data_IF_139911964909
#
_entry.id   IF_139911964909
#
_cell.length_a   1.000
_cell.length_b   1.000
_cell.length_c   1.000
_cell.angle_alpha   90.00
_cell.angle_beta   90.00
_cell.angle_gamma   90.00
#
_symmetry.space_group_name_H-M   'P 1'
#
loop_
_entity.id
_entity.type
_entity.pdbx_description
1 polymer ?
#
# COMPACT_ATOMS: atom_id res chain seq x y z
N UNK A 1 23.34 0.54 -60.51
CA UNK A 1 24.74 0.72 -59.34
C UNK A 1 24.54 2.80 -58.92
N UNK A 2 23.30 3.30 -59.67
CA UNK A 2 23.73 4.95 -58.65
C UNK A 2 22.26 5.25 -57.92
N UNK A 3 21.51 4.42 -58.52
CA UNK A 3 20.32 4.23 -57.39
C UNK A 3 20.31 3.65 -55.72
N UNK A 4 21.39 2.37 -55.95
CA UNK A 4 21.70 1.72 -54.82
C UNK A 4 21.94 2.38 -53.65
N UNK A 5 23.12 3.32 -54.11
CA UNK A 5 23.77 4.03 -52.89
C UNK A 5 23.06 4.88 -52.04
N UNK A 6 22.50 5.92 -52.58
CA UNK A 6 21.64 6.79 -51.57
C UNK A 6 20.50 6.02 -51.16
N UNK A 7 20.00 4.83 -51.12
CA UNK A 7 19.13 4.12 -50.98
C UNK A 7 19.89 3.36 -49.32
N UNK A 8 21.02 2.66 -49.25
CA UNK A 8 21.89 2.20 -48.40
C UNK A 8 22.49 3.23 -47.41
N UNK A 9 22.67 4.63 -47.82
CA UNK A 9 23.25 5.62 -47.28
C UNK A 9 21.76 5.99 -46.31
N UNK A 10 20.67 6.39 -46.75
CA UNK A 10 19.58 6.71 -46.31
C UNK A 10 19.16 5.58 -45.17
N UNK A 11 18.83 4.26 -45.24
CA UNK A 11 19.05 2.92 -44.50
C UNK A 11 19.75 3.25 -43.73
N UNK A 12 21.39 3.60 -43.49
CA UNK A 12 22.30 3.69 -42.61
C UNK A 12 21.74 4.46 -41.88
N UNK A 13 21.50 5.81 -42.42
CA UNK A 13 21.52 6.84 -41.36
C UNK A 13 20.15 6.87 -40.69
N UNK A 14 19.27 6.17 -41.21
CA UNK A 14 17.89 5.86 -40.32
C UNK A 14 18.20 4.90 -39.37
N UNK A 15 18.68 4.02 -39.54
CA UNK A 15 19.48 3.18 -38.34
C UNK A 15 20.54 3.93 -37.34
N UNK A 16 21.16 4.59 -37.80
CA UNK A 16 21.68 5.26 -36.83
C UNK A 16 21.10 6.35 -35.80
N UNK A 17 19.86 7.19 -37.05
CA UNK A 17 19.33 7.87 -35.93
C UNK A 17 18.39 6.68 -34.97
N UNK A 18 17.86 5.50 -35.42
CA UNK A 18 16.80 4.99 -34.50
C UNK A 18 17.99 4.61 -33.47
N UNK A 19 19.07 4.30 -33.43
CA UNK A 19 20.07 3.67 -32.85
C UNK A 19 20.51 4.76 -31.54
N UNK A 20 20.33 5.59 -31.87
CA UNK A 20 20.44 7.19 -31.17
C UNK A 20 19.45 7.67 -30.29
N UNK A 21 18.29 7.53 -30.88
CA UNK A 21 16.85 7.94 -30.01
C UNK A 21 16.57 6.80 -29.54
N UNK A 22 17.01 5.57 -29.40
CA UNK A 22 17.11 4.67 -28.52
C UNK A 22 18.35 4.60 -27.32
N UNK A 23 18.87 5.48 -27.16
CA UNK A 23 19.93 5.68 -26.30
C UNK A 23 21.46 4.76 -26.19
N UNK A 24 21.30 4.42 -27.28
CA UNK A 24 22.42 3.14 -27.58
C UNK A 24 23.93 4.11 -27.44
N UNK A 25 23.97 5.17 -27.70
CA UNK A 25 25.47 6.07 -27.19
C UNK A 25 25.78 6.58 -26.07
N UNK A 26 24.56 6.61 -25.20
CA UNK A 26 24.63 6.89 -23.89
C UNK A 26 26.34 7.07 -23.22
N UNK A 27 26.83 7.76 -22.87
CA UNK A 27 27.91 7.18 -21.96
C UNK A 27 27.92 7.67 -20.96
N UNK A 28 28.75 7.15 -19.74
CA UNK A 28 28.88 7.47 -18.37
C UNK A 28 30.03 9.33 -18.20
N UNK A 29 29.39 9.78 -17.88
CA UNK A 29 29.76 11.48 -17.75
C UNK A 29 30.59 11.36 -16.58
N UNK A 30 31.60 12.29 -16.39
CA UNK A 30 32.75 12.34 -14.88
C UNK A 30 31.78 12.58 -13.92
N UNK A 31 32.28 11.53 -12.83
CA UNK A 31 31.16 11.66 -11.64
C UNK A 31 30.00 11.40 -11.53
N UNK A 32 29.66 10.63 -12.84
CA UNK A 32 28.18 9.45 -13.04
C UNK A 32 29.01 8.22 -11.85
N UNK A 33 27.56 7.32 -11.49
CA UNK A 33 27.56 6.07 -11.05
C UNK A 33 27.80 5.25 -11.94
N UNK A 34 28.39 4.22 -12.07
CA UNK A 34 29.09 3.08 -12.88
C UNK A 34 27.51 2.97 -14.08
N UNK A 35 28.25 2.70 -14.87
CA UNK A 35 26.60 2.19 -16.31
C UNK A 35 26.66 1.08 -16.80
N UNK A 36 25.91 0.33 -16.75
CA UNK A 36 25.82 -1.53 -17.33
C UNK A 36 24.21 -1.05 -17.66
N UNK A 37 24.44 -1.37 -19.24
CA UNK A 37 23.77 -1.23 -20.64
C UNK A 37 23.09 -2.53 -20.43
N UNK A 38 24.03 -3.74 -20.20
CA UNK A 38 23.09 -4.81 -20.19
C UNK A 38 23.44 -5.30 -22.12
N UNK A 39 23.21 -6.41 -22.64
CA UNK A 39 23.68 -7.16 -23.69
C UNK A 39 22.45 -6.63 -24.43
N UNK A 40 21.14 -6.53 -24.39
CA UNK A 40 20.22 -6.60 -25.10
C UNK A 40 20.13 -4.86 -25.75
N UNK A 41 20.36 -4.47 -26.84
CA UNK A 41 19.94 -2.71 -27.23
C UNK A 41 18.78 -1.96 -26.45
N UNK A 42 18.75 -1.17 -26.23
CA UNK A 42 17.36 -0.71 -25.40
C UNK A 42 17.28 -1.03 -24.31
N UNK A 43 16.78 -2.69 -24.49
CA UNK A 43 15.57 -3.32 -23.18
C UNK A 43 16.76 -3.34 -22.05
N UNK A 44 17.76 -3.62 -22.50
CA UNK A 44 18.74 -4.15 -21.30
C UNK A 44 18.62 -5.23 -20.47
N UNK A 45 18.76 -4.67 -18.99
CA UNK A 45 18.21 -6.00 -18.10
C UNK A 45 16.56 -6.15 -18.18
N UNK A 46 15.98 -4.90 -18.96
CA UNK A 46 14.63 -5.31 -18.49
C UNK A 46 13.70 -6.41 -18.27
N UNK A 47 14.22 -7.66 -18.72
CA UNK A 47 13.64 -9.35 -18.95
C UNK A 47 13.97 -9.64 -17.49
N UNK A 48 15.62 -9.81 -17.09
CA UNK A 48 15.90 -9.79 -16.29
C UNK A 48 15.07 -9.37 -15.24
N UNK A 49 14.87 -8.08 -14.88
CA UNK A 49 14.16 -7.48 -13.61
C UNK A 49 13.01 -7.66 -13.71
N UNK A 50 11.81 -7.94 -14.28
CA UNK A 50 10.92 -8.81 -14.55
C UNK A 50 10.55 -9.79 -14.50
N UNK A 51 11.56 -10.76 -14.72
CA UNK A 51 11.50 -12.26 -14.03
C UNK A 51 12.03 -12.30 -12.41
N UNK A 52 13.49 -11.59 -12.09
CA UNK A 52 13.71 -11.81 -10.71
C UNK A 52 14.28 -10.66 -10.70
N UNK A 53 14.23 -9.47 -10.10
CA UNK A 53 14.27 -8.42 -9.90
C UNK A 53 15.48 -8.39 -8.53
N UNK A 54 14.68 -9.03 -7.49
CA UNK A 54 16.01 -8.91 -6.41
C UNK A 54 17.18 -10.10 -6.27
N UNK A 55 17.57 -11.06 -7.79
CA UNK A 55 18.55 -11.54 -8.09
C UNK A 55 19.54 -10.83 -8.52
N UNK A 56 18.70 -10.08 -9.59
CA UNK A 56 19.45 -9.15 -10.47
C UNK A 56 19.96 -8.05 -9.70
N UNK A 57 19.54 -7.71 -9.06
CA UNK A 57 19.69 -6.27 -7.80
C UNK A 57 21.35 -6.75 -7.06
N UNK A 58 20.85 -7.99 -6.69
CA UNK A 58 22.15 -8.70 -5.94
C UNK A 58 23.33 -9.11 -7.04
N UNK A 59 23.41 -9.61 -7.81
CA UNK A 59 24.35 -9.77 -9.10
C UNK A 59 24.70 -8.28 -9.76
N UNK A 60 24.09 -7.29 -9.34
CA UNK A 60 24.64 -5.61 -9.74
C UNK A 60 25.15 -5.09 -8.91
N UNK A 61 24.79 -5.25 -7.57
CA UNK A 61 25.76 -4.82 -6.08
C UNK A 61 26.87 -5.40 -6.80
N UNK A 62 26.83 -7.13 -6.57
CA UNK A 62 28.08 -7.61 -6.14
C UNK A 62 29.30 -7.38 -7.40
N UNK A 63 28.57 -6.78 -8.59
CA UNK A 63 29.58 -6.22 -9.80
C UNK A 63 29.84 -5.12 -9.55
N UNK A 64 28.93 -4.06 -8.94
CA UNK A 64 29.36 -2.64 -9.34
C UNK A 64 29.41 -1.66 -7.86
N UNK A 65 29.06 -2.54 -6.72
CA UNK A 65 29.27 -1.82 -5.52
C UNK A 65 28.11 -1.08 -5.10
N UNK A 66 27.29 -0.36 -4.62
CA UNK A 66 26.27 0.06 -3.67
C UNK A 66 25.89 1.04 -4.33
N UNK A 67 26.09 1.50 -5.16
CA UNK A 67 25.61 2.71 -6.32
C UNK A 67 25.58 2.18 -7.73
N UNK A 68 24.72 2.03 -8.33
CA UNK A 68 25.35 1.41 -10.02
C UNK A 68 23.48 2.22 -10.46
N UNK A 69 24.08 2.32 -11.77
CA UNK A 69 23.05 2.58 -12.48
C UNK A 69 22.87 1.10 -13.78
N UNK A 70 21.76 1.07 -14.27
CA UNK A 70 20.98 -0.05 -14.87
C UNK A 70 20.34 0.18 -16.06
N UNK A 71 20.46 0.24 -17.32
CA UNK A 71 19.49 0.22 -18.39
C UNK A 71 18.14 -0.85 -18.01
N UNK A 72 17.02 -0.28 -18.24
CA UNK A 72 15.62 -1.20 -18.09
C UNK A 72 14.34 -0.62 -19.05
N UNK A 73 13.94 -1.37 -19.95
CA UNK A 73 13.77 -1.07 -21.01
C UNK A 73 13.37 0.36 -21.46
N UNK A 74 14.25 1.01 -22.33
CA UNK A 74 14.94 2.05 -22.64
C UNK A 74 15.24 3.47 -21.75
N UNK A 75 15.17 3.06 -20.17
CA UNK A 75 15.16 4.19 -19.42
C UNK A 75 16.67 3.78 -18.29
N UNK A 76 17.12 3.98 -17.98
CA UNK A 76 18.36 4.66 -17.27
C UNK A 76 18.23 4.71 -15.33
N UNK A 77 17.85 3.67 -15.19
CA UNK A 77 17.99 3.76 -13.17
C UNK A 77 18.92 3.73 -12.17
N UNK A 78 19.17 4.73 -11.73
CA UNK A 78 20.26 4.42 -10.38
C UNK A 78 19.88 3.95 -9.24
N UNK A 79 20.11 2.98 -8.80
CA UNK A 79 19.94 1.83 -7.77
C UNK A 79 21.49 2.39 -6.87
N UNK A 80 20.30 2.46 -5.61
CA UNK A 80 21.81 3.21 -4.23
C UNK A 80 21.50 1.54 -2.91
N UNK A 81 22.16 0.85 -2.80
CA UNK A 81 21.76 -0.13 -1.83
C UNK A 81 22.43 -0.07 -0.62
N UNK A 82 22.89 0.97 -0.16
CA UNK A 82 23.45 1.33 0.91
C UNK A 82 22.31 2.02 1.97
N UNK A 83 22.17 1.57 3.15
CA UNK A 83 21.20 1.30 4.23
C UNK A 83 21.38 3.23 4.66
N UNK A 84 22.93 3.53 4.71
CA UNK A 84 23.47 4.93 5.72
C UNK A 84 22.27 5.91 4.44
N UNK A 85 22.63 5.78 3.13
CA UNK A 85 22.96 6.49 2.01
C UNK A 85 21.02 6.70 1.53
N UNK A 86 20.06 6.41 2.28
CA UNK A 86 18.87 6.75 1.71
C UNK A 86 18.07 7.68 2.23
N UNK A 87 18.88 7.90 3.69
CA UNK A 87 17.78 9.51 4.39
C UNK A 87 18.09 10.47 3.79
N UNK A 88 19.29 10.97 2.64
CA UNK A 88 19.17 12.35 2.06
C UNK A 88 18.46 11.95 1.01
N UNK A 89 18.15 10.63 0.22
CA UNK A 89 17.88 10.54 -1.56
C UNK A 89 16.34 10.84 -1.35
N UNK A 90 15.83 10.15 0.03
CA UNK A 90 14.01 9.58 0.03
C UNK A 90 13.71 10.76 0.49
N UNK A 91 14.33 12.22 0.89
CA UNK A 91 13.80 13.64 1.42
C UNK A 91 13.70 14.84 0.26
N UNK A 92 14.35 13.68 -0.95
CA UNK A 92 14.50 14.67 -2.49
C UNK A 92 13.52 14.30 -3.19
N UNK A 93 13.51 12.79 -3.59
CA UNK A 93 12.61 12.69 -4.33
C UNK A 93 11.58 12.37 -4.09
N UNK A 94 10.62 12.97 -2.73
CA UNK A 94 9.42 12.94 -1.90
C UNK A 94 8.39 13.79 -3.45
N UNK A 95 8.90 14.69 -4.61
CA UNK A 95 8.00 15.58 -5.02
C UNK A 95 7.63 14.88 -6.31
N UNK A 96 7.78 13.43 -6.74
CA UNK A 96 6.64 13.22 -7.79
C UNK A 96 6.22 11.63 -7.51
N UNK A 97 5.07 11.25 -7.27
CA UNK A 97 4.31 10.24 -6.84
C UNK A 97 3.03 10.11 -7.85
N UNK A 98 3.10 9.09 -8.84
CA UNK A 98 1.53 9.07 -9.91
C UNK A 98 1.33 10.48 -10.35
N UNK A 99 2.45 10.69 -11.24
CA UNK A 99 1.91 12.39 -12.54
C UNK A 99 1.34 13.12 -11.27
N UNK A 100 1.40 13.39 -9.74
CA UNK A 100 1.09 14.66 -8.94
C UNK A 100 2.33 14.72 -8.13
N UNK A 101 2.30 16.44 -8.32
CA UNK A 101 3.28 17.17 -8.12
C UNK A 101 2.69 17.46 -6.63
N UNK A 102 3.21 16.54 -5.40
CA UNK A 102 2.92 16.83 -3.95
C UNK A 102 3.60 18.50 -3.82
N UNK A 103 3.12 19.30 -3.41
CA UNK A 103 3.33 20.87 -3.14
C UNK A 103 4.06 20.37 -1.59
N UNK A 104 4.99 21.56 -1.47
CA UNK A 104 5.52 21.42 -0.17
C UNK A 104 4.04 21.89 1.31
N UNK A 105 2.95 22.35 0.48
CA UNK A 105 1.83 23.01 1.47
C UNK A 105 1.25 21.78 1.58
N UNK A 106 0.75 20.81 0.56
CA UNK A 106 -0.06 19.71 0.71
C UNK A 106 1.36 18.46 1.62
N UNK A 107 2.68 18.80 1.66
CA UNK A 107 2.97 17.63 2.63
C UNK A 107 2.77 18.07 4.27
N UNK A 108 2.98 19.53 4.15
CA UNK A 108 2.40 20.18 5.44
C UNK A 108 1.34 20.12 6.31
N UNK A 109 0.40 20.26 5.40
CA UNK A 109 -1.11 19.71 5.38
C UNK A 109 -1.38 18.28 5.50
N UNK A 110 -0.79 17.49 5.29
CA UNK A 110 -0.96 15.97 5.40
C UNK A 110 -0.04 15.23 6.78
N UNK A 111 1.32 16.22 6.96
CA UNK A 111 1.72 16.00 8.51
C UNK A 111 0.72 16.68 9.54
N UNK A 112 0.25 17.81 9.46
CA UNK A 112 -0.54 17.95 10.37
C UNK A 112 -2.07 17.52 10.57
N UNK A 113 -2.78 16.94 9.48
CA UNK A 113 -3.45 15.53 9.80
C UNK A 113 -2.99 14.84 10.20
N UNK A 114 -2.18 13.99 9.77
CA UNK A 114 -1.45 12.53 10.40
C UNK A 114 -1.17 12.89 11.62
N UNK A 115 -0.62 13.76 12.22
CA UNK A 115 -0.27 13.71 13.94
C UNK A 115 -1.70 14.07 14.47
N UNK A 116 -2.95 15.04 13.90
CA UNK A 116 -3.95 15.16 14.81
C UNK A 116 -4.71 13.77 14.84
N UNK A 117 -5.00 12.95 13.89
CA UNK A 117 -5.59 11.75 13.82
C UNK A 117 -4.91 10.27 14.15
N UNK A 118 -3.72 10.08 13.34
CA UNK A 118 -2.89 9.27 13.34
C UNK A 118 -2.11 8.88 14.90
N UNK A 119 -1.88 9.81 15.86
CA UNK A 119 -1.34 9.96 17.10
C UNK A 119 -1.86 10.51 17.82
N UNK A 120 -1.43 10.33 19.29
CA UNK A 120 -2.31 10.81 20.18
C UNK A 120 -3.95 10.77 20.79
N UNK A 121 -4.66 11.10 21.02
CA UNK A 121 -5.84 11.29 21.11
C UNK A 121 -6.76 10.52 20.13
N UNK A 122 -6.33 11.60 18.74
CA UNK A 122 -7.02 11.27 17.56
C UNK A 122 -6.71 9.40 17.01
N UNK A 123 -5.54 9.07 17.66
CA UNK A 123 -5.72 7.37 17.18
C UNK A 123 -6.27 6.74 18.10
N UNK A 124 -7.01 6.60 19.26
CA UNK A 124 -8.13 6.14 19.58
C UNK A 124 -9.41 5.88 19.04
N UNK A 125 -9.76 7.21 18.22
CA UNK A 125 -11.28 7.06 17.83
C UNK A 125 -11.04 6.21 16.36
N UNK A 126 -10.16 6.14 15.81
CA UNK A 126 -9.65 5.09 14.99
C UNK A 126 -9.05 4.09 15.43
N UNK A 127 -8.67 3.64 16.62
CA UNK A 127 -8.49 2.62 17.13
C UNK A 127 -9.89 1.50 17.34
N UNK A 128 -10.77 2.28 17.76
CA UNK A 128 -11.69 2.20 18.38
C UNK A 128 -12.94 1.93 16.98
N UNK A 129 -13.13 2.44 15.97
CA UNK A 129 -13.91 2.56 14.24
C UNK A 129 -12.82 0.88 13.77
N UNK A 130 -11.80 1.19 14.01
CA UNK A 130 -10.90 -0.12 13.62
C UNK A 130 -11.71 -1.38 13.92
N UNK A 131 -11.08 -1.38 15.71
CA UNK A 131 -12.63 -2.85 16.46
C UNK A 131 -13.21 -3.05 15.84
N UNK A 132 -14.45 -2.12 15.81
CA UNK A 132 -15.86 -2.08 15.40
C UNK A 132 -15.82 -2.73 14.13
N UNK A 133 -15.20 -2.48 13.14
CA UNK A 133 -14.88 -2.69 12.05
C UNK A 133 -14.82 -4.35 11.84
N UNK A 134 -13.32 -4.80 12.30
CA UNK A 134 -12.79 -5.81 12.20
C UNK A 134 -13.77 -6.71 12.82
N UNK A 135 -15.05 -6.81 13.77
CA UNK A 135 -15.66 -7.30 14.59
C UNK A 135 -17.24 -7.80 13.59
N UNK A 136 -17.29 -6.22 12.45
CA UNK A 136 -18.69 -6.66 11.52
C UNK A 136 -18.31 -7.97 10.71
N UNK A 137 -16.58 -7.85 10.37
CA UNK A 137 -15.89 -8.73 9.42
C UNK A 137 -15.91 -10.23 9.81
N UNK A 138 -15.40 -10.35 10.87
CA UNK A 138 -14.72 -11.15 11.29
C UNK A 138 -16.51 -11.90 11.93
N UNK A 139 -17.15 -11.64 12.61
CA UNK A 139 -17.97 -11.80 14.01
C UNK A 139 -19.66 -12.41 12.77
N UNK A 140 -19.58 -11.42 11.52
CA UNK A 140 -21.67 -11.45 11.41
C UNK A 140 -22.06 -12.88 10.96
N UNK A 141 -21.00 -14.00 10.74
CA UNK A 141 -21.61 -15.58 11.07
C UNK A 141 -21.40 -16.24 12.13
N UNK A 142 -21.57 -15.52 13.28
CA UNK A 142 -21.01 -16.10 14.63
C UNK A 142 -22.34 -16.09 15.45
N UNK A 143 -23.14 -15.20 14.85
CA UNK A 143 -24.60 -15.16 15.92
C UNK A 143 -25.64 -15.71 15.66
N UNK A 144 -25.73 -16.09 13.73
CA UNK A 144 -27.26 -16.44 13.12
C UNK A 144 -26.88 -17.83 12.81
N UNK A 145 -27.96 -18.55 13.72
CA UNK A 145 -29.06 -19.72 14.11
C UNK A 145 -27.78 -20.92 14.53
N UNK A 146 -28.59 -21.53 15.30
CA UNK A 146 -28.75 -22.90 15.43
C UNK A 146 -28.12 -24.32 14.92
N UNK A 147 -27.34 -23.58 13.83
CA UNK A 147 -26.83 -24.89 12.88
C UNK A 147 -25.28 -25.23 12.70
N UNK A 148 -24.64 -26.61 13.27
CA UNK A 148 -23.28 -27.54 12.72
C UNK A 148 -22.23 -26.66 12.12
N UNK A 149 -21.69 -25.59 12.51
CA UNK A 149 -20.96 -24.80 11.65
C UNK A 149 -19.65 -25.13 10.91
N UNK A 150 -20.15 -25.31 9.22
CA UNK A 150 -19.14 -26.03 8.53
C UNK A 150 -17.74 -25.06 8.71
N UNK A 151 -16.62 -25.99 8.82
CA UNK A 151 -15.26 -25.38 8.79
C UNK A 151 -15.18 -24.90 7.29
N UNK A 152 -14.72 -23.33 7.47
CA UNK A 152 -14.21 -22.72 5.99
C UNK A 152 -12.74 -22.76 5.95
N UNK A 153 -12.06 -23.32 4.48
CA UNK A 153 -11.08 -23.59 4.00
C UNK A 153 -10.52 -22.15 3.50
N UNK A 154 -9.61 -21.28 3.51
CA UNK A 154 -9.24 -20.63 2.80
C UNK A 154 -7.45 -20.07 3.04
N UNK A 155 -6.99 -19.32 2.40
CA UNK A 155 -5.82 -19.13 2.01
C UNK A 155 -5.10 -17.89 3.31
N UNK A 156 -4.42 -18.74 4.56
CA UNK A 156 -4.52 -17.33 5.74
C UNK A 156 -3.35 -15.85 5.17
N UNK A 157 -3.16 -15.64 4.41
CA UNK A 157 -2.54 -14.55 3.77
C UNK A 157 -3.78 -13.67 3.01
N UNK A 158 -4.70 -14.69 2.16
CA UNK A 158 -5.72 -14.13 1.35
C UNK A 158 -6.59 -13.29 2.73
N UNK A 159 -7.09 -14.58 3.74
CA UNK A 159 -8.24 -14.32 4.63
C UNK A 159 -7.41 -13.02 5.54
N UNK A 160 -6.26 -12.80 6.18
CA UNK A 160 -5.89 -11.73 7.04
C UNK A 160 -5.82 -10.61 5.79
N UNK A 161 -5.24 -10.38 4.77
CA UNK A 161 -5.51 -9.49 3.73
C UNK A 161 -6.87 -8.73 3.98
N UNK A 162 -7.49 -10.06 3.23
CA UNK A 162 -9.15 -9.37 3.06
C UNK A 162 -9.56 -8.52 4.20
N UNK A 163 -9.51 -9.22 5.29
CA UNK A 163 -9.83 -8.50 6.42
C UNK A 163 -9.71 -7.24 7.20
N UNK A 164 -8.07 -7.17 6.81
CA UNK A 164 -7.38 -6.07 6.98
C UNK A 164 -7.35 -4.99 6.52
N UNK A 165 -7.69 -5.35 5.38
CA UNK A 165 -7.83 -4.14 4.40
C UNK A 165 -9.56 -3.81 4.39
N UNK A 166 -10.12 -4.62 4.15
CA UNK A 166 -11.75 -4.18 4.48
C UNK A 166 -12.03 -3.40 5.13
N UNK A 167 -11.81 -3.65 7.03
CA UNK A 167 -11.94 -3.06 8.23
C UNK A 167 -11.15 -1.44 7.99
N UNK A 168 -9.71 -1.28 7.29
CA UNK A 168 -9.21 -0.08 7.10
C UNK A 168 -9.57 0.33 6.59
N UNK A 169 -10.64 -0.07 5.06
CA UNK A 169 -10.66 0.86 4.71
C UNK A 169 -12.27 1.45 4.67
N UNK A 170 -13.08 1.03 5.60
CA UNK A 170 -14.11 1.36 6.27
C UNK A 170 -14.14 2.10 7.09
N UNK A 171 -13.05 2.17 8.23
CA UNK A 171 -12.51 3.08 9.07
C UNK A 171 -12.13 4.29 8.87
N UNK A 172 -11.16 4.46 7.28
CA UNK A 172 -11.22 5.44 7.01
C UNK A 172 -11.84 6.49 6.13
N UNK A 173 -13.16 5.61 5.18
CA UNK A 173 -13.57 6.16 4.55
C UNK A 173 -14.87 6.01 4.46
N UNK A 174 -15.36 5.20 5.70
CA UNK A 174 -16.57 5.28 6.88
C UNK A 174 -17.48 4.32 5.83
N UNK A 175 -18.60 4.60 6.34
CA UNK A 175 -19.55 3.10 6.11
C UNK A 175 -20.88 3.33 4.96
N UNK A 176 -21.73 2.44 4.25
CA UNK A 176 -22.58 3.63 3.73
C UNK A 176 -23.68 3.82 4.56
N UNK A 177 -24.69 4.59 4.00
CA UNK A 177 -25.36 5.15 4.79
C UNK A 177 -26.41 4.91 4.81
N UNK A 178 -27.43 4.36 6.44
CA UNK A 178 -28.74 3.40 6.14
C UNK A 178 -29.78 4.21 5.58
N UNK A 179 -30.68 3.61 4.44
CA UNK A 179 -31.23 3.84 3.92
C UNK A 179 -32.42 3.79 4.97
N UNK A 180 -33.30 4.88 5.12
CA UNK A 180 -34.56 5.44 6.09
C UNK A 180 -35.18 4.49 6.44
N UNK A 181 -35.46 3.06 5.64
CA UNK A 181 -36.19 1.99 6.14
C UNK A 181 -35.50 0.22 5.93
N UNK A 182 -33.88 0.90 5.59
CA UNK A 182 -33.39 -0.46 5.77
C UNK A 182 -32.60 -0.82 7.41
N UNK A 183 -32.55 -1.72 7.91
CA UNK A 183 -32.09 -2.28 9.00
C UNK A 183 -30.36 -2.10 9.11
N UNK A 184 -29.98 -1.33 10.56
CA UNK A 184 -28.49 -1.33 10.34
C UNK A 184 -27.65 -2.67 10.04
N UNK A 185 -28.74 -3.79 10.33
CA UNK A 185 -27.80 -5.08 10.09
C UNK A 185 -27.58 -5.19 8.02
N UNK A 186 -28.68 -4.44 7.62
CA UNK A 186 -28.54 -4.53 6.11
C UNK A 186 -27.61 -3.57 5.65
N UNK A 187 -27.45 -2.74 6.13
CA UNK A 187 -26.20 -1.53 5.46
C UNK A 187 -24.59 -2.34 6.11
N UNK A 188 -24.70 -2.74 7.59
CA UNK A 188 -23.73 -3.75 7.01
C UNK A 188 -23.55 -4.91 6.64
N UNK A 189 -24.19 -5.29 6.07
CA UNK A 189 -23.83 -5.97 4.94
C UNK A 189 -23.75 -5.49 3.44
N UNK A 190 -24.20 -4.56 3.25
CA UNK A 190 -23.76 -3.77 1.58
C UNK A 190 -22.10 -3.31 1.97
N UNK A 191 -22.18 -2.82 3.43
CA UNK A 191 -20.32 -2.50 3.48
C UNK A 191 -19.91 -3.61 3.52
N UNK A 192 -19.87 -4.59 3.85
CA UNK A 192 -19.58 -5.77 3.44
C UNK A 192 -18.95 -6.73 2.40
N UNK A 193 -20.27 -6.40 1.22
CA UNK A 193 -20.72 -6.42 -0.01
C UNK A 193 -19.41 -5.82 -1.01
N UNK A 194 -19.62 -4.43 -0.77
CA UNK A 194 -18.61 -3.49 -1.24
C UNK A 194 -17.29 -3.51 -1.04
N UNK A 195 -17.45 -3.38 0.14
CA UNK A 195 -15.57 -3.64 0.88
C UNK A 195 -14.84 -4.50 0.58
N UNK A 196 -15.97 -5.56 0.14
CA UNK A 196 -15.09 -7.21 -0.24
C UNK A 196 -15.11 -7.15 -2.07
N UNK A 197 -15.59 -6.20 -2.64
CA UNK A 197 -16.14 -6.27 -4.57
C UNK A 197 -14.00 -5.38 -4.56
N UNK A 198 -14.16 -3.98 -3.50
CA UNK A 198 -13.08 -3.46 -3.82
C UNK A 198 -11.61 -4.15 -3.43
N UNK A 199 -11.41 -4.66 -2.30
CA UNK A 199 -10.75 -5.68 -2.03
C UNK A 199 -10.29 -6.68 -3.25
N UNK A 200 -11.27 -7.12 -4.05
CA UNK A 200 -10.80 -7.74 -5.68
C UNK A 200 -9.79 -7.54 -6.29
N UNK A 201 -10.15 -5.77 -6.74
CA UNK A 201 -10.05 -5.27 -7.38
C UNK A 201 -9.07 -4.79 -7.44
N UNK A 202 -8.52 -4.25 -6.26
CA UNK A 202 -7.46 -3.69 -5.40
C UNK A 202 -6.10 -4.79 -5.62
N UNK A 203 -6.84 -5.97 -5.16
CA UNK A 203 -5.71 -7.26 -4.95
C UNK A 203 -5.36 -7.24 -6.71
N UNK A 204 -6.35 -7.26 -7.40
CA UNK A 204 -5.83 -7.87 -8.80
C UNK A 204 -4.77 -6.64 -9.39
N UNK A 205 -5.04 -5.01 -8.86
CA UNK A 205 -4.14 -4.25 -9.32
C UNK A 205 -2.61 -4.05 -9.01
N UNK A 206 -2.79 -4.55 -7.31
CA UNK A 206 -1.80 -5.03 -6.69
C UNK A 206 -0.56 -5.91 -7.50
N UNK A 207 -1.43 -7.01 -8.04
CA UNK A 207 -0.22 -7.95 -8.94
C UNK A 207 0.32 -7.30 -9.97
N UNK A 208 -0.59 -5.98 -10.34
CA UNK A 208 0.27 -5.52 -11.58
C UNK A 208 1.06 -4.71 -11.53
N UNK A 209 0.84 -3.73 -9.99
CA UNK A 209 1.54 -2.84 -9.65
C UNK A 209 2.99 -2.52 -9.97
N UNK A 210 4.06 -3.90 -9.19
CA UNK A 210 5.59 -3.63 -9.40
C UNK A 210 5.64 -3.55 -11.01
N UNK A 211 5.29 -4.19 -11.84
CA UNK A 211 5.24 -3.94 -12.92
C UNK A 211 4.91 -2.86 -14.01
N UNK A 212 4.00 -2.28 -13.56
CA UNK A 212 3.41 -0.76 -13.50
C UNK A 212 4.74 0.46 -13.70
N UNK A 213 4.95 0.58 -12.41
CA UNK A 213 6.00 1.05 -11.62
C UNK A 213 7.42 1.29 -12.45
N UNK A 214 8.06 -0.05 -13.19
CA UNK A 214 8.82 -0.25 -13.70
C UNK A 214 8.76 -0.48 -15.20
N UNK A 215 7.64 -0.19 -15.71
CA UNK A 215 7.16 0.16 -17.11
C UNK A 215 7.30 -1.22 -18.30
N UNK A 216 7.62 -2.35 -17.52
CA UNK A 216 7.46 -3.65 -17.88
C UNK A 216 6.08 -4.34 -18.34
N UNK A 217 5.49 -3.64 -18.14
CA UNK A 217 3.75 -4.16 -18.61
C UNK A 217 3.43 -5.15 -19.95
N UNK A 218 3.03 -5.61 -20.47
CA UNK A 218 2.81 -5.93 -21.69
C UNK A 218 1.27 -4.87 -21.79
N UNK A 219 0.94 -5.15 -23.34
CA UNK A 219 0.07 -3.82 -23.59
C UNK A 219 -1.46 -4.69 -22.96
N UNK A 220 -1.67 -5.58 -22.99
CA UNK A 220 -2.88 -6.19 -22.84
C UNK A 220 -3.40 -5.92 -21.12
N UNK A 221 -2.18 -6.07 -20.28
CA UNK A 221 -2.08 -6.05 -19.15
C UNK A 221 -1.81 -5.03 -18.35
N UNK A 222 -1.71 -3.08 -19.80
CA UNK A 222 -1.56 -2.05 -19.31
C UNK A 222 -2.87 -1.60 -19.65
N UNK A 223 -3.71 -1.85 -20.76
CA UNK A 223 -5.30 -1.93 -20.44
C UNK A 223 -6.17 -2.56 -19.04
N UNK A 224 -6.05 -3.33 -18.50
CA UNK A 224 -6.20 -4.15 -17.61
C UNK A 224 -5.71 -3.03 -16.71
N UNK A 225 -4.65 -2.97 -16.03
CA UNK A 225 -3.92 -2.26 -15.09
C UNK A 225 -5.11 -0.71 -14.78
N UNK A 226 -4.94 -0.05 -16.38
CA UNK A 226 -5.99 1.51 -16.00
C UNK A 226 -7.04 1.34 -15.90
N UNK A 227 -7.79 -0.09 -16.29
CA UNK A 227 -8.98 -0.47 -16.26
C UNK A 227 -9.26 -0.45 -14.63
N UNK A 228 -8.31 -1.09 -14.05
CA UNK A 228 -8.30 -1.44 -12.46
C UNK A 228 -8.26 -0.35 -11.31
N UNK A 229 -7.47 0.71 -12.13
CA UNK A 229 -6.89 1.69 -11.85
C UNK A 229 -8.16 2.89 -11.50
N UNK A 230 -8.97 2.87 -12.98
CA UNK A 230 -10.48 3.68 -13.39
C UNK A 230 -11.15 3.21 -11.84
N UNK A 231 -11.29 2.13 -12.14
CA UNK A 231 -12.86 1.49 -11.26
C UNK A 231 -12.28 1.77 -9.86
N UNK A 232 -11.18 1.38 -9.07
CA UNK A 232 -10.50 1.80 -7.55
C UNK A 232 -11.03 3.71 -7.58
N UNK A 233 -10.36 4.20 -8.46
CA UNK A 233 -11.23 6.08 -8.47
C UNK A 233 -12.01 6.02 -8.22
N UNK A 234 -12.49 5.51 -9.09
CA UNK A 234 -14.46 5.87 -9.09
C UNK A 234 -15.12 5.14 -7.70
N UNK A 235 -14.30 3.81 -6.77
CA UNK A 235 -14.52 3.72 -5.41
C UNK A 235 -14.40 4.63 -4.36
N UNK A 236 -13.06 5.17 -4.58
CA UNK A 236 -12.64 6.46 -4.00
C UNK A 236 -12.47 7.77 -3.77
N UNK A 237 -13.92 8.01 -4.95
CA UNK A 237 -14.33 9.24 -5.70
C UNK A 237 -14.30 10.49 -4.20
N UNK A 238 -14.13 11.69 -3.95
CA UNK A 238 -14.43 12.69 -2.61
C UNK A 238 -15.73 12.47 -3.23
N UNK A 239 -16.80 12.93 -4.10
CA UNK A 239 -18.04 12.72 -3.75
C UNK A 239 -18.47 11.77 -3.36
N UNK A 240 -18.74 10.43 -4.22
CA UNK A 240 -19.00 9.02 -3.26
C UNK A 240 -19.04 9.06 -1.44
N UNK A 241 -17.71 9.55 -0.78
CA UNK A 241 -16.65 9.34 -0.09
C UNK A 241 -17.74 10.28 0.86
N UNK A 242 -18.08 11.64 0.53
CA UNK A 242 -19.06 12.49 1.24
C UNK A 242 -20.03 12.29 1.48
N UNK A 243 -20.81 11.55 1.08
CA UNK A 243 -21.88 10.80 0.92
C UNK A 243 -21.89 9.75 1.98
N UNK A 244 -21.27 8.90 2.52
CA UNK A 244 -20.76 8.03 3.85
C UNK A 244 -20.64 9.04 5.24
N UNK A 245 -21.08 7.62 5.62
CA UNK A 245 -21.35 7.99 7.78
C UNK A 245 -19.98 7.46 7.84
N UNK A 246 -19.41 8.13 9.22
CA UNK A 246 -18.39 7.78 9.84
C UNK A 246 -17.18 8.00 9.29
N UNK A 247 -17.16 8.92 7.97
CA UNK A 247 -15.80 9.43 7.47
C UNK A 247 -14.41 9.54 8.83
N UNK A 248 -13.57 8.97 8.46
CA UNK A 248 -12.46 9.86 9.42
C UNK A 248 -12.22 11.31 9.07
N UNK A 249 -12.11 12.02 10.58
CA UNK A 249 -11.45 13.06 9.96
C UNK A 249 -10.26 13.09 9.42
N UNK A 250 -9.63 12.53 9.29
CA UNK A 250 -7.82 12.17 8.26
C UNK A 250 -8.31 12.32 6.92
N UNK A 251 -9.36 12.03 6.82
CA UNK A 251 -9.72 11.65 4.76
C UNK A 251 -10.20 13.18 4.93
N UNK A 252 -11.42 13.72 6.04
CA UNK A 252 -12.39 14.30 5.91
C UNK A 252 -11.66 15.94 5.34
N UNK A 253 -10.48 16.25 6.72
CA UNK A 253 -9.39 17.49 6.42
C UNK A 253 -8.90 17.58 5.00
N UNK A 254 -8.44 16.31 4.45
CA UNK A 254 -7.92 16.09 3.68
C UNK A 254 -8.84 16.61 2.26
N UNK A 255 -9.88 16.27 2.07
CA UNK A 255 -10.70 16.25 1.41
C UNK A 255 -11.43 17.80 1.36
N UNK A 256 -11.82 18.47 2.19
CA UNK A 256 -12.26 19.57 2.31
C UNK A 256 -10.78 20.64 1.98
N UNK A 257 -9.33 19.99 2.11
CA UNK A 257 -8.62 21.32 2.14
C UNK A 257 -8.83 20.78 0.38
N UNK A 258 -8.87 20.07 0.06
CA UNK A 258 -8.53 19.89 -1.79
C UNK A 258 -9.81 20.71 -3.07
N UNK A 259 -11.18 20.52 -1.67
CA UNK A 259 -11.91 21.45 -2.09
C UNK A 259 -11.73 23.26 -2.38
N UNK A 260 -11.44 23.58 -1.16
CA UNK A 260 -11.09 24.79 -1.08
C UNK A 260 -9.36 25.18 -1.46
N UNK A 261 -8.49 24.75 -2.52
CA UNK A 261 -7.51 24.40 -2.78
C UNK A 261 -7.96 24.62 -4.45
N UNK A 262 -9.55 24.49 -5.06
CA UNK A 262 -9.60 24.10 -6.09
C UNK A 262 -9.16 23.38 -6.96
N UNK A 263 -8.93 22.21 -6.25
CA UNK A 263 -8.45 20.84 -7.16
C UNK A 263 -8.91 20.28 -7.84
N UNK A 264 -8.98 20.17 -9.27
CA UNK A 264 -9.94 19.33 -10.04
C UNK A 264 -10.36 17.95 -9.86
N UNK A 265 -11.35 17.72 -9.94
CA UNK A 265 -12.25 16.57 -9.36
C UNK A 265 -11.21 14.80 -9.46
N UNK A 266 -10.93 15.05 -10.55
CA UNK A 266 -10.02 13.95 -11.33
C UNK A 266 -8.77 13.77 -10.59
N UNK A 267 -8.41 14.92 -10.38
CA UNK A 267 -6.87 14.68 -9.53
C UNK A 267 -7.30 14.16 -8.03
N UNK A 268 -8.39 14.72 -7.03
CA UNK A 268 -8.81 14.27 -6.18
C UNK A 268 -8.75 13.05 -5.74
N UNK A 269 -9.43 11.97 -6.92
CA UNK A 269 -9.54 11.00 -6.97
C UNK A 269 -8.57 10.27 -7.22
N UNK A 270 -7.30 10.87 -7.75
CA UNK A 270 -5.95 9.63 -7.49
C UNK A 270 -5.20 10.07 -6.49
N UNK A 271 -5.21 10.78 -5.68
CA UNK A 271 -4.39 10.99 -4.78
C UNK A 271 -4.97 10.26 -3.53
N UNK A 272 -6.84 10.16 -3.73
CA UNK A 272 -7.24 9.25 -2.16
C UNK A 272 -6.55 8.19 -3.00
N UNK A 273 -6.80 7.63 -4.06
CA UNK A 273 -5.96 6.53 -4.08
C UNK A 273 -4.41 6.14 -4.00
N UNK A 274 -3.69 7.09 -3.72
CA UNK A 274 -2.31 7.08 -3.73
C UNK A 274 -2.67 6.84 -1.70
N UNK A 275 -3.31 7.30 -1.02
CA UNK A 275 -3.16 7.31 0.18
C UNK A 275 -4.19 6.13 1.05
N UNK A 276 -4.95 5.49 0.02
CA UNK A 276 -5.11 3.76 0.74
C UNK A 276 -4.55 2.86 1.37
N UNK A 277 -3.10 2.57 0.27
CA UNK A 277 -3.12 1.22 0.63
C UNK A 277 -2.01 0.52 1.42
N UNK A 278 -1.10 1.14 2.31
CA UNK A 278 0.31 1.15 2.91
C UNK A 278 0.16 -0.16 3.69
N UNK A 279 -0.94 0.26 4.18
CA UNK A 279 -1.00 -0.19 5.83
C UNK A 279 -1.23 -1.92 6.07
N UNK A 280 -2.13 -1.94 5.36
CA UNK A 280 -2.81 -3.58 5.13
C UNK A 280 -2.17 -4.60 4.68
N UNK A 281 -1.05 -4.25 3.40
CA UNK A 281 -0.05 -5.40 2.98
C UNK A 281 0.89 -5.94 4.07
N UNK A 282 1.21 -4.88 4.72
CA UNK A 282 2.47 -5.81 5.78
C UNK A 282 2.25 -6.18 7.01
N UNK A 283 0.65 -5.67 7.57
CA UNK A 283 0.05 -6.56 9.04
C UNK A 283 -0.21 -7.82 7.92
N UNK A 284 -0.78 -8.06 7.18
CA UNK A 284 -1.07 -9.27 6.40
C UNK A 284 0.33 -10.25 6.35
N UNK A 285 0.94 -9.84 5.98
CA UNK A 285 2.29 -10.44 5.67
C UNK A 285 3.05 -10.90 7.15
N UNK A 286 3.08 -10.29 8.27
CA UNK A 286 3.17 -10.41 9.29
C UNK A 286 2.46 -11.53 10.33
N UNK A 287 1.02 -11.80 9.53
CA UNK A 287 0.11 -12.58 10.18
C UNK A 287 0.52 -13.80 9.70
N UNK A 288 0.49 -13.81 8.64
CA UNK A 288 1.10 -14.95 7.51
C UNK A 288 2.25 -15.71 8.63
N UNK A 289 3.41 -15.08 8.56
CA UNK A 289 5.12 -15.37 9.23
C UNK A 289 4.62 -16.27 10.53
N UNK A 290 3.47 -15.29 11.16
CA UNK A 290 2.91 -15.94 13.07
C UNK A 290 2.28 -16.94 12.87
N UNK A 291 1.68 -17.59 12.19
CA UNK A 291 0.85 -18.66 11.85
C UNK A 291 1.78 -19.79 11.98
N UNK A 292 2.73 -19.47 11.07
CA UNK A 292 3.72 -20.95 10.75
C UNK A 292 5.09 -21.31 11.69
N UNK A 293 4.69 -20.54 12.98
CA UNK A 293 5.69 -20.39 14.02
C UNK A 293 5.04 -20.95 15.67
N UNK A 294 5.94 -22.25 15.89
CA UNK A 294 5.58 -22.78 16.98
C UNK A 294 5.07 -21.83 18.08
N UNK A 295 5.24 -20.64 18.54
CA UNK A 295 5.24 -19.70 19.61
C UNK A 295 3.78 -19.08 19.43
N UNK A 296 3.06 -19.57 18.72
CA UNK A 296 1.67 -18.72 18.54
C UNK A 296 0.78 -19.28 20.57
N UNK A 297 1.16 -20.03 20.85
CA UNK A 297 0.73 -20.89 21.69
C UNK A 297 1.15 -19.54 23.30
N UNK A 298 2.36 -18.85 23.29
CA UNK A 298 2.30 -17.56 24.23
C UNK A 298 1.57 -16.74 23.82
N UNK A 299 1.58 -16.43 22.59
CA UNK A 299 0.40 -15.12 22.18
C UNK A 299 -1.00 -15.10 22.62
N UNK A 300 -1.42 -16.65 22.26
CA UNK A 300 -2.59 -17.27 22.57
C UNK A 300 -3.06 -17.00 24.16
N UNK A 301 -2.40 -17.49 25.26
CA UNK A 301 -2.18 -17.19 26.66
C UNK A 301 -2.23 -16.54 27.05
N UNK A 302 -1.30 -14.74 26.52
CA UNK A 302 -1.30 -13.75 26.74
C UNK A 302 -2.59 -13.28 27.04
N UNK A 303 -2.94 -13.38 25.46
CA UNK A 303 -4.39 -12.53 24.83
C UNK A 303 -5.67 -13.24 25.71
N UNK A 304 -5.53 -14.60 26.07
CA UNK A 304 -6.22 -14.95 26.73
C UNK A 304 -6.62 -14.33 28.59
N UNK A 305 -5.23 -14.25 28.94
CA UNK A 305 -4.99 -13.66 29.94
C UNK A 305 -5.66 -12.28 30.20
N UNK A 306 -4.94 -11.62 29.21
CA UNK A 306 -5.17 -9.85 29.07
C UNK A 306 -7.14 -9.95 28.51
N UNK A 307 -7.57 -10.68 28.62
CA UNK A 307 -9.21 -10.78 28.16
C UNK A 307 -9.98 -11.01 29.31
N UNK A 308 -9.58 -12.05 29.86
CA UNK A 308 -9.52 -12.57 31.48
C UNK A 308 -9.68 -10.87 32.33
N UNK A 309 -8.68 -10.13 32.35
CA UNK A 309 -8.27 -9.28 33.01
C UNK A 309 -9.45 -7.83 32.65
N UNK A 310 -9.59 -8.30 31.57
CA UNK A 310 -10.23 -6.85 31.78
C UNK A 310 -11.38 -6.73 31.87
N UNK A 311 -12.40 -8.28 31.32
CA UNK A 311 -13.58 -9.05 32.03
C UNK A 311 -14.16 -8.75 33.22
N UNK A 312 -12.98 -9.08 34.84
CA UNK A 312 -13.00 -9.10 35.23
C UNK A 312 -12.84 -7.54 36.34
N UNK A 313 -12.36 -6.95 35.34
CA UNK A 313 -11.97 -5.18 35.18
C UNK A 313 -13.57 -4.42 35.36
N UNK A 314 -14.72 -4.89 33.93
CA UNK A 314 -15.26 -4.40 33.86
C UNK A 314 -16.44 -4.76 34.66
N UNK A 315 -16.47 -5.51 35.31
CA UNK A 315 -17.89 -6.20 36.38
C UNK A 315 -17.50 -5.57 37.54
N UNK A 316 -16.64 -4.70 38.32
CA UNK A 316 -16.21 -4.10 38.80
C UNK A 316 -16.80 -2.56 38.72
N UNK A 317 -16.78 -1.79 37.99
CA UNK A 317 -16.88 -0.17 37.81
C UNK A 317 -17.06 0.08 36.36
N UNK A 318 -18.86 -0.11 36.04
CA UNK A 318 -19.59 -0.01 35.09
C UNK A 318 -19.35 1.32 34.58
N UNK A 319 -18.69 2.37 34.70
CA UNK A 319 -19.13 3.84 34.75
C UNK A 319 -17.56 4.44 34.02
N UNK A 320 -16.73 3.66 33.86
CA UNK A 320 -14.90 3.52 33.08
C UNK A 320 -14.62 3.11 31.99
N UNK A 321 -15.45 2.43 31.46
CA UNK A 321 -15.39 1.49 29.87
C UNK A 321 -14.13 2.15 29.19
N UNK A 322 -14.23 3.69 29.03
CA UNK A 322 -13.18 4.60 28.26
C UNK A 322 -11.60 4.27 28.80
N UNK A 323 -11.78 4.22 30.13
CA UNK A 323 -10.40 4.54 30.67
C UNK A 323 -9.67 3.32 30.90
N UNK A 324 -10.44 2.06 31.16
CA UNK A 324 -9.41 0.71 30.94
C UNK A 324 -9.07 0.11 29.38
N UNK A 325 -9.33 0.88 28.75
CA UNK A 325 -9.16 0.44 26.81
C UNK A 325 -7.93 1.31 26.69
N UNK A 326 -7.82 2.53 27.76
CA UNK A 326 -6.57 3.42 27.68
C UNK A 326 -5.67 2.40 28.18
N UNK A 327 -5.93 1.82 29.26
CA UNK A 327 -4.36 1.07 30.00
C UNK A 327 -4.18 -0.15 29.40
N UNK A 328 -5.02 -1.24 28.65
CA UNK A 328 -4.82 -2.37 28.16
C UNK A 328 -3.61 -2.29 27.12
N UNK A 329 -4.03 -1.17 26.40
CA UNK A 329 -3.00 -0.81 24.90
C UNK A 329 -1.93 -0.27 25.73
N UNK A 330 -1.61 -0.02 26.63
CA UNK A 330 -0.39 0.59 27.52
C UNK A 330 0.31 -0.86 27.33
N UNK A 331 -0.40 -1.71 28.69
CA UNK A 331 0.38 -3.28 28.59
C UNK A 331 0.63 -3.76 27.51
N UNK A 332 -0.16 -3.78 25.77
CA UNK A 332 -0.05 -4.55 25.14
C UNK A 332 1.38 -3.95 24.58
N UNK A 333 1.23 -2.38 24.43
CA UNK A 333 2.87 -2.18 24.01
C UNK A 333 3.76 -1.87 24.66
N UNK A 334 4.04 -2.65 26.31
CA UNK A 334 5.16 -2.72 27.06
C UNK A 334 5.39 -4.33 26.78
N UNK A 335 4.57 -5.11 25.68
CA UNK A 335 4.92 -6.67 25.70
C UNK A 335 5.41 -6.63 24.00
N UNK A 336 4.47 -5.36 23.21
CA UNK A 336 5.14 -5.58 22.20
C UNK A 336 7.12 -4.53 21.95
N UNK A 337 7.67 -3.82 23.26
CA UNK A 337 8.39 -3.88 23.32
C UNK A 337 9.29 -4.02 23.76
N UNK A 338 9.21 -5.18 24.66
CA UNK A 338 9.91 -6.19 25.40
C UNK A 338 10.48 -7.33 24.06
N UNK A 339 9.04 -7.17 23.54
CA UNK A 339 9.49 -8.10 21.81
C UNK A 339 10.03 -7.42 20.98
N UNK A 340 10.67 -6.43 21.00
CA UNK A 340 11.16 -5.90 19.76
C UNK A 340 12.80 -5.46 20.32
N UNK A 341 13.03 -5.29 21.47
CA UNK A 341 14.43 -5.20 22.35
C UNK A 341 15.04 -6.61 22.18
N UNK A 342 14.74 -7.42 22.36
CA UNK A 342 14.98 -9.11 22.46
C UNK A 342 15.76 -9.43 21.04
N UNK A 343 15.20 -8.46 19.77
CA UNK A 343 15.99 -8.34 18.47
C UNK A 343 16.92 -7.45 17.96
N UNK A 344 17.32 -6.53 19.21
CA UNK A 344 18.50 -5.27 18.63
C UNK A 344 20.15 -6.16 20.20
N UNK A 345 20.13 -7.24 19.90
CA UNK A 345 20.93 -8.05 20.79
C UNK A 345 21.46 -9.17 20.22
N UNK A 346 22.25 -9.27 19.13
CA UNK A 346 22.85 -10.21 18.20
C UNK A 346 23.97 -9.68 17.78
N UNK A 347 25.09 -9.30 18.21
CA UNK A 347 26.56 -8.51 17.71
C UNK A 347 26.74 -9.36 16.30
#
# INVERSE_FOLDING_TARGET
MAVLLPILVGLLVSLLGCLYLLGMFRKRKPNEPPLDKGFIPWLGYGLDFRNNSAELLKRMQKKHGDIFTIQLAGYFFTFIMDPLSFSPVVKEARSKVFDYHVSDKDHKMLEKASTKYLMGDGLILMTQAMMENLQNLMLHNVGSGSGERKWHEDGLFNYSYNIVFRAGYLTLFGNEPAKKRESMDLAKQHDRDHSEELFYEFRKYGRLFPRVIYAVLSPKCEIEAERLKRRIWNFLSVKKTMEKENISGWISDQCQYRLENDVPEYMQDRVMFLRSPGIAGGVAWKLHHRAWRDDVIYVGRSLTSASEDAEVRTSRDPGQRGEYLRRGSRKADDVWDTSSSAYSGSN
#
